data_IF_461352784015
#
_entry.id   IF_461352784015
#
_cell.length_a   1.000
_cell.length_b   1.000
_cell.length_c   1.000
_cell.angle_alpha   90.00
_cell.angle_beta   90.00
_cell.angle_gamma   90.00
#
_symmetry.space_group_name_H-M   'P 1'
#
loop_
_entity.id
_entity.type
_entity.pdbx_description
1 polymer ?
#
# COMPACT_ATOMS: atom_id res chain seq x y z
N UNK A 1 -19.69 -17.06 -12.46
CA UNK A 1 -19.63 -18.09 -11.39
C UNK A 1 -20.65 -17.60 -9.78
N UNK A 2 -21.48 -18.32 -9.06
CA UNK A 2 -21.84 -18.17 -8.17
C UNK A 2 -20.66 -17.75 -7.30
N UNK A 3 -20.46 -16.81 -6.70
CA UNK A 3 -20.00 -16.49 -5.44
C UNK A 3 -20.29 -16.49 -4.44
N UNK A 4 -20.55 -17.14 -3.31
CA UNK A 4 -21.27 -16.97 -2.09
C UNK A 4 -19.71 -16.69 -0.85
N UNK A 5 -19.52 -15.44 -0.53
CA UNK A 5 -18.23 -15.18 0.10
C UNK A 5 -18.86 -14.75 1.36
N UNK A 6 -18.30 -15.46 2.74
CA UNK A 6 -18.63 -14.74 4.06
C UNK A 6 -18.25 -13.38 4.05
N UNK A 7 -17.55 -13.27 5.52
CA UNK A 7 -17.53 -11.81 5.93
C UNK A 7 -15.64 -11.51 5.67
N UNK A 8 -15.54 -10.45 4.58
CA UNK A 8 -14.08 -10.45 4.35
C UNK A 8 -13.79 -9.09 5.48
N UNK A 9 -12.40 -8.94 5.85
CA UNK A 9 -11.99 -7.99 6.21
C UNK A 9 -10.64 -7.18 5.78
N UNK A 10 -10.89 -6.73 5.15
CA UNK A 10 -9.15 -6.22 4.07
C UNK A 10 -8.79 -5.20 5.17
N UNK A 11 -7.66 -5.10 5.75
CA UNK A 11 -6.94 -4.28 6.69
C UNK A 11 -6.19 -3.19 5.62
N UNK A 12 -5.31 -3.05 4.72
CA UNK A 12 -4.97 -2.37 3.76
C UNK A 12 -4.60 -3.11 2.28
N UNK A 13 -4.21 -2.15 1.47
CA UNK A 13 -4.30 -2.85 0.01
C UNK A 13 -3.29 -1.66 -0.79
N UNK A 14 -1.97 -2.63 -1.32
CA UNK A 14 -0.64 -1.61 -1.66
C UNK A 14 -0.94 -0.60 -3.27
N UNK A 15 -0.01 -0.19 -3.28
CA UNK A 15 0.22 0.31 -4.80
C UNK A 15 -0.04 -1.20 -5.77
N UNK A 16 -0.36 -1.09 -7.19
CA UNK A 16 -0.65 -1.93 -8.04
C UNK A 16 -1.53 -3.29 -7.18
N UNK A 17 -2.38 -2.91 -6.07
CA UNK A 17 -3.04 -4.40 -5.93
C UNK A 17 -3.99 -3.82 -6.24
N UNK A 18 -4.31 -5.55 -6.45
CA UNK A 18 -6.25 -5.76 -6.92
C UNK A 18 -6.68 -6.79 -5.59
N UNK A 19 -7.67 -6.57 -4.89
CA UNK A 19 -8.61 -8.00 -4.10
C UNK A 19 -9.54 -7.97 -4.60
N UNK A 20 -9.76 -9.24 -5.26
CA UNK A 20 -10.88 -9.82 -6.43
C UNK A 20 -11.82 -10.84 -5.34
N UNK A 21 -12.88 -10.86 -5.96
CA UNK A 21 -13.64 -12.41 -5.28
C UNK A 21 -14.23 -12.58 -6.11
N UNK A 22 -14.65 -13.58 -6.92
CA UNK A 22 -15.07 -14.37 -8.20
C UNK A 22 -14.20 -14.33 -9.49
N UNK A 23 -14.84 -14.38 -10.68
CA UNK A 23 -14.37 -14.88 -12.15
C UNK A 23 -13.83 -13.25 -12.32
N UNK A 24 -12.19 -13.54 -12.90
CA UNK A 24 -11.62 -12.27 -13.05
C UNK A 24 -11.16 -12.50 -15.02
N UNK A 25 -11.67 -11.95 -15.86
CA UNK A 25 -10.95 -11.96 -17.26
C UNK A 25 -9.59 -11.50 -17.41
N UNK A 26 -9.25 -10.33 -17.14
CA UNK A 26 -7.88 -9.62 -17.12
C UNK A 26 -7.41 -8.47 -16.09
N UNK A 27 -5.89 -8.43 -15.52
CA UNK A 27 -6.12 -7.83 -14.84
C UNK A 27 -4.28 -7.19 -15.07
N UNK A 28 -4.55 -5.86 -15.44
CA UNK A 28 -2.60 -5.22 -15.29
C UNK A 28 -2.57 -4.24 -14.64
N UNK A 29 -2.63 -4.58 -13.54
CA UNK A 29 -2.25 -3.11 -12.16
C UNK A 29 -0.63 -3.16 -12.45
N UNK A 30 -0.71 -1.53 -13.23
CA UNK A 30 0.95 -0.84 -12.67
C UNK A 30 0.57 0.53 -12.13
N UNK A 31 1.88 0.09 -11.16
CA UNK A 31 1.92 1.48 -10.39
C UNK A 31 3.43 1.70 -10.25
N UNK A 32 3.64 3.22 -10.02
CA UNK A 32 4.70 3.94 -9.75
C UNK A 32 5.00 4.21 -8.44
N UNK A 33 5.53 3.97 -7.58
CA UNK A 33 5.62 4.48 -6.09
C UNK A 33 7.08 5.00 -5.71
N UNK A 34 7.36 6.29 -5.41
CA UNK A 34 8.37 6.57 -4.78
C UNK A 34 7.83 6.85 -2.92
N UNK A 35 7.67 6.50 -2.07
CA UNK A 35 7.01 6.57 -0.80
C UNK A 35 8.37 6.59 0.05
N UNK A 36 8.11 7.76 1.16
CA UNK A 36 8.88 7.55 2.33
C UNK A 36 7.85 7.48 3.14
N UNK A 37 8.44 7.31 4.33
CA UNK A 37 8.31 6.83 5.87
C UNK A 37 8.67 7.49 6.60
N UNK A 38 7.95 7.82 7.72
CA UNK A 38 8.44 8.67 8.81
C UNK A 38 8.29 7.68 10.53
N UNK A 39 8.91 7.91 11.48
CA UNK A 39 8.08 6.81 12.67
C UNK A 39 6.95 6.95 12.56
N UNK A 40 6.69 5.78 12.94
CA UNK A 40 4.75 5.61 12.72
C UNK A 40 4.13 5.13 11.81
N UNK A 41 4.81 5.65 10.57
CA UNK A 41 4.24 5.19 9.58
C UNK A 41 3.62 3.84 9.12
N UNK A 42 2.62 3.38 7.79
CA UNK A 42 2.23 2.34 7.48
C UNK A 42 1.51 1.33 8.76
N UNK A 43 0.90 1.98 9.64
CA UNK A 43 0.51 0.79 10.85
C UNK A 43 -1.08 0.65 10.28
N UNK A 44 -1.45 -0.16 10.32
CA UNK A 44 -2.59 -0.96 9.37
C UNK A 44 -2.96 -1.86 10.71
N UNK A 45 -5.17 -1.94 11.10
CA UNK A 45 -5.55 -2.98 11.81
C UNK A 45 -5.54 -2.12 13.28
N UNK A 46 -5.76 -3.06 14.14
CA UNK A 46 -6.54 -2.63 15.34
C UNK A 46 -5.57 -2.90 16.89
N UNK A 47 -5.82 -1.62 17.65
CA UNK A 47 -4.52 -1.41 18.81
C UNK A 47 -3.83 -1.06 18.81
N UNK A 48 -3.28 -0.31 17.72
CA UNK A 48 -1.63 0.23 17.42
C UNK A 48 -1.77 1.46 18.62
N UNK A 49 -0.78 1.51 19.03
CA UNK A 49 -0.13 2.59 19.94
C UNK A 49 1.35 2.61 19.59
N UNK A 50 1.56 3.83 19.39
CA UNK A 50 2.89 4.33 19.10
C UNK A 50 3.33 5.42 19.31
N UNK A 51 4.46 4.64 20.14
CA UNK A 51 5.24 6.60 21.32
C UNK A 51 6.74 6.11 19.96
N UNK A 52 6.98 8.04 19.77
CA UNK A 52 7.62 8.16 18.94
C UNK A 52 8.11 9.79 19.28
N UNK A 53 9.70 9.08 19.89
CA UNK A 53 10.52 10.29 20.96
C UNK A 53 11.02 11.55 19.58
N UNK A 54 11.66 10.49 18.33
CA UNK A 54 12.45 11.60 17.73
C UNK A 54 12.03 11.33 15.97
N UNK A 55 11.65 11.89 14.91
CA UNK A 55 11.78 11.09 14.04
C UNK A 55 12.01 12.07 12.47
N UNK A 56 13.31 12.02 12.34
CA UNK A 56 14.25 12.83 10.98
C UNK A 56 13.79 12.19 9.55
N UNK A 57 13.25 12.48 8.89
CA UNK A 57 13.40 11.78 7.57
C UNK A 57 13.98 12.89 6.50
N UNK A 58 15.13 12.29 6.17
CA UNK A 58 16.17 12.89 4.86
C UNK A 58 16.22 12.44 3.54
N UNK A 59 15.36 12.74 2.45
CA UNK A 59 15.29 12.70 1.33
C UNK A 59 15.95 13.02 0.46
N UNK A 60 16.73 12.55 -0.18
CA UNK A 60 17.76 13.10 -1.29
C UNK A 60 18.04 12.82 -2.30
N UNK A 61 17.16 13.47 -3.37
CA UNK A 61 16.33 12.79 -4.83
C UNK A 61 17.72 13.84 -5.91
N UNK A 62 18.70 13.08 -6.81
CA UNK A 62 19.70 13.15 -7.25
C UNK A 62 19.22 13.21 -8.78
N UNK A 63 17.90 12.59 -9.07
CA UNK A 63 17.87 12.22 -10.51
C UNK A 63 16.81 12.74 -11.09
N UNK A 64 16.68 13.04 -12.06
CA UNK A 64 16.33 14.40 -12.79
C UNK A 64 14.69 13.47 -13.29
N UNK A 65 14.77 12.33 -13.85
CA UNK A 65 13.78 11.54 -14.18
C UNK A 65 13.45 10.35 -13.11
N UNK A 66 12.46 9.96 -12.69
CA UNK A 66 12.30 9.07 -11.17
C UNK A 66 11.34 7.94 -11.88
N UNK A 67 10.47 7.98 -12.50
CA UNK A 67 9.96 7.44 -13.39
C UNK A 67 9.52 7.08 -14.68
N UNK A 68 10.34 6.10 -15.44
CA UNK A 68 9.54 5.96 -17.49
C UNK A 68 9.09 4.70 -17.29
N UNK A 69 7.85 5.00 -16.97
CA UNK A 69 6.67 4.24 -16.99
C UNK A 69 5.50 4.59 -17.50
#
# INVERSE_FOLDING_TARGET
>A
MPAKVGAVKVISIGSSSIFNIGDVYSMNPVSTAKTYAGGGSFNTGDGIRINLTNSNLYVNDKDINDQNI
#
